data_IF_455930915834
#
_entry.id   IF_455930915834
#
_cell.length_a   1.000
_cell.length_b   1.000
_cell.length_c   1.000
_cell.angle_alpha   90.00
_cell.angle_beta   90.00
_cell.angle_gamma   90.00
#
_symmetry.space_group_name_H-M   'P 1'
#
loop_
_entity.id
_entity.type
_entity.pdbx_description
1 polymer ?
#
# COMPACT_ATOMS: atom_id res chain seq x y z
N UNK A 1 -51.40 47.60 -26.81
CA UNK A 1 -51.64 46.60 -26.03
C UNK A 1 -50.60 45.65 -25.84
N UNK A 2 -50.00 45.51 -24.67
CA UNK A 2 -48.88 44.94 -24.82
C UNK A 2 -49.09 43.76 -23.97
N UNK A 3 -48.65 42.68 -24.34
CA UNK A 3 -48.59 41.31 -23.20
C UNK A 3 -47.51 40.58 -23.64
N UNK A 4 -46.28 41.04 -22.38
CA UNK A 4 -45.24 40.56 -21.83
C UNK A 4 -45.26 38.56 -21.79
N UNK A 5 -44.87 38.02 -22.18
CA UNK A 5 -44.81 36.20 -22.50
C UNK A 5 -43.61 36.19 -21.40
N UNK A 6 -44.10 35.87 -20.21
CA UNK A 6 -43.04 35.16 -19.82
C UNK A 6 -42.57 33.80 -20.18
N UNK A 7 -41.53 33.22 -20.45
CA UNK A 7 -40.76 32.52 -20.64
C UNK A 7 -40.44 31.87 -19.38
N UNK A 8 -41.10 31.05 -18.53
CA UNK A 8 -40.57 30.52 -17.34
C UNK A 8 -39.39 29.30 -17.86
N UNK A 9 -38.12 29.32 -17.65
CA UNK A 9 -37.50 28.29 -18.38
C UNK A 9 -37.25 27.08 -16.63
N UNK A 10 -37.80 25.67 -17.21
CA UNK A 10 -38.02 24.47 -16.40
C UNK A 10 -36.23 24.10 -16.10
N UNK A 11 -35.64 24.00 -15.38
CA UNK A 11 -34.93 23.26 -15.08
C UNK A 11 -34.77 22.09 -14.58
N UNK A 12 -34.41 21.35 -15.70
CA UNK A 12 -34.73 19.74 -15.59
C UNK A 12 -33.76 19.20 -14.38
N UNK A 13 -34.20 19.03 -13.23
CA UNK A 13 -33.54 18.03 -12.71
C UNK A 13 -33.12 16.61 -12.54
N UNK A 14 -32.14 16.08 -13.09
CA UNK A 14 -31.63 15.03 -13.33
C UNK A 14 -31.74 13.91 -12.09
N UNK A 15 -32.54 13.85 -11.60
CA UNK A 15 -32.12 12.77 -10.88
C UNK A 15 -31.39 11.46 -10.85
N UNK A 16 -30.24 11.48 -10.49
CA UNK A 16 -29.61 10.49 -10.66
C UNK A 16 -30.02 8.84 -10.25
N UNK A 17 -30.46 8.14 -10.74
CA UNK A 17 -30.80 6.89 -10.32
C UNK A 17 -29.98 6.02 -9.74
N UNK A 18 -29.55 6.39 -8.21
CA UNK A 18 -29.01 5.54 -7.65
C UNK A 18 -29.41 3.96 -7.77
N UNK A 19 -29.10 2.73 -8.49
CA UNK A 19 -29.67 1.74 -8.94
C UNK A 19 -29.06 0.73 -7.69
N UNK A 20 -29.87 0.30 -6.63
CA UNK A 20 -29.64 -0.44 -5.09
C UNK A 20 -29.16 -1.53 -5.69
N UNK A 21 -27.72 -1.17 -5.92
CA UNK A 21 -26.78 -2.74 -5.54
C UNK A 21 -27.42 -2.41 -4.04
N UNK A 22 -27.28 -4.33 -4.05
CA UNK A 22 -27.68 -4.99 -3.05
C UNK A 22 -27.23 -4.64 -1.85
N UNK A 23 -27.53 -4.00 -1.28
CA UNK A 23 -26.96 -3.71 0.09
C UNK A 23 -26.48 -5.27 1.22
N UNK A 24 -25.47 -5.39 0.77
CA UNK A 24 -25.03 -6.56 1.32
C UNK A 24 -24.68 -5.75 3.14
N UNK A 25 -25.71 -5.30 3.61
CA UNK A 25 -25.53 -4.99 4.70
C UNK A 25 -25.67 -6.60 5.80
N UNK A 26 -25.35 -7.33 5.94
CA UNK A 26 -25.72 -8.10 6.72
C UNK A 26 -24.27 -8.79 7.38
N UNK A 27 -24.35 -8.87 8.62
CA UNK A 27 -23.29 -9.26 9.39
C UNK A 27 -21.83 -8.33 9.64
N UNK A 28 -21.71 -7.35 10.37
CA UNK A 28 -20.47 -6.81 10.99
C UNK A 28 -20.05 -8.01 12.42
N UNK A 29 -20.24 -9.28 12.11
CA UNK A 29 -20.10 -10.46 12.78
C UNK A 29 -18.18 -10.52 12.21
N UNK A 30 -17.49 -10.46 13.02
CA UNK A 30 -16.18 -11.27 12.95
C UNK A 30 -16.21 -12.12 13.30
N UNK A 31 -15.40 -12.93 11.95
CA UNK A 31 -15.51 -14.49 11.77
C UNK A 31 -14.05 -14.43 13.34
N UNK A 32 -14.48 -15.41 14.29
CA UNK A 32 -14.12 -15.74 15.56
C UNK A 32 -12.42 -16.37 15.00
N UNK A 33 -11.01 -15.30 14.71
CA UNK A 33 -9.86 -15.95 14.55
C UNK A 33 -9.69 -15.58 13.21
N UNK A 34 -10.16 -14.86 12.48
CA UNK A 34 -9.94 -13.97 11.05
C UNK A 34 -8.50 -13.14 11.11
N UNK A 35 -7.85 -13.70 9.87
CA UNK A 35 -6.74 -13.21 9.99
C UNK A 35 -7.17 -11.92 8.87
N UNK A 36 -6.32 -10.73 9.54
CA UNK A 36 -6.77 -9.43 8.91
C UNK A 36 -5.27 -8.80 8.53
N UNK A 37 -5.32 -8.45 7.25
CA UNK A 37 -4.22 -7.67 6.52
C UNK A 37 -4.48 -6.33 5.80
N UNK A 38 -3.17 -5.18 6.44
CA UNK A 38 -2.85 -4.19 6.38
C UNK A 38 -1.61 -4.04 5.52
N UNK A 39 -1.96 -3.46 4.28
CA UNK A 39 -0.72 -3.34 3.19
C UNK A 39 -0.73 -1.74 3.33
N UNK A 40 0.22 -0.81 3.72
CA UNK A 40 1.03 0.22 3.40
C UNK A 40 1.71 0.94 2.75
N UNK A 41 1.55 0.97 1.03
CA UNK A 41 2.32 1.87 -0.09
C UNK A 41 3.01 3.03 0.41
N UNK A 42 3.77 3.41 0.38
CA UNK A 42 4.58 4.70 0.47
C UNK A 42 5.27 5.11 -0.66
N UNK A 43 4.59 5.68 -1.65
CA UNK A 43 5.25 5.64 -3.02
C UNK A 43 6.69 6.94 -2.48
N UNK A 44 7.70 6.22 -3.47
CA UNK A 44 9.19 7.25 -3.71
C UNK A 44 9.97 7.07 -2.52
N UNK A 45 9.70 6.48 -1.25
CA UNK A 45 10.08 6.42 -0.11
C UNK A 45 11.72 5.47 -0.09
N UNK A 46 12.57 6.27 0.12
CA UNK A 46 14.04 5.22 0.36
C UNK A 46 14.47 5.16 1.81
N UNK A 47 14.39 4.21 2.35
CA UNK A 47 14.41 3.09 3.80
C UNK A 47 15.94 4.34 4.01
N UNK A 48 17.22 4.59 3.47
CA UNK A 48 18.07 5.37 4.10
C UNK A 48 17.60 6.55 4.59
N UNK A 49 17.02 7.18 4.29
CA UNK A 49 15.67 8.51 4.61
C UNK A 49 14.90 8.67 5.54
N UNK A 50 14.22 7.40 5.48
CA UNK A 50 13.70 6.71 6.96
C UNK A 50 14.47 6.69 8.74
N UNK A 51 15.60 6.34 7.52
CA UNK A 51 16.69 5.98 8.86
C UNK A 51 17.57 7.19 8.87
N UNK A 52 17.55 8.43 8.31
CA UNK A 52 18.02 9.84 8.61
C UNK A 52 17.42 10.67 9.20
N UNK A 53 15.99 10.71 9.35
CA UNK A 53 15.24 10.75 10.13
C UNK A 53 14.57 10.29 11.75
N UNK A 54 15.57 9.32 11.53
CA UNK A 54 14.98 8.12 12.71
C UNK A 54 13.07 7.51 12.56
N UNK A 55 12.27 7.15 11.26
CA UNK A 55 11.45 7.39 11.64
C UNK A 55 10.45 6.32 12.10
N UNK A 56 10.42 6.77 13.52
CA UNK A 56 10.47 6.03 15.08
C UNK A 56 8.86 4.72 14.58
N UNK A 57 7.98 5.43 14.21
CA UNK A 57 7.28 3.65 13.73
C UNK A 57 7.52 3.20 12.80
N UNK A 58 8.02 3.31 11.57
CA UNK A 58 8.48 2.28 10.72
C UNK A 58 9.73 2.06 11.67
N UNK A 59 10.49 1.96 12.48
CA UNK A 59 11.15 0.59 13.34
C UNK A 59 10.87 0.39 14.22
N UNK A 60 9.58 0.80 15.00
CA UNK A 60 8.90 0.15 15.77
C UNK A 60 8.10 -1.60 15.62
N UNK A 61 7.89 -0.78 14.09
CA UNK A 61 7.41 -2.28 13.05
C UNK A 61 8.38 -2.98 12.75
N UNK A 62 9.46 -2.67 12.38
CA UNK A 62 10.70 -3.55 11.89
C UNK A 62 10.98 -3.95 13.55
N UNK A 63 10.91 -3.66 14.70
CA UNK A 63 11.73 -4.15 15.99
C UNK A 63 10.51 -5.45 16.36
N UNK A 64 9.10 -5.34 16.05
CA UNK A 64 8.21 -6.16 16.26
C UNK A 64 7.65 -7.10 15.10
N UNK A 65 8.82 -7.21 14.07
CA UNK A 65 8.36 -8.30 13.26
C UNK A 65 9.63 -8.25 12.11
N UNK A 66 9.71 -8.47 10.55
CA UNK A 66 10.76 -8.55 9.71
C UNK A 66 11.07 -7.38 9.09
N UNK A 67 12.26 -6.61 8.67
CA UNK A 67 12.58 -5.74 7.81
C UNK A 67 13.45 -6.27 6.75
N UNK A 68 13.14 -6.70 5.63
CA UNK A 68 13.72 -7.04 4.35
C UNK A 68 13.95 -5.84 3.38
N UNK A 69 15.56 -5.58 2.78
CA UNK A 69 16.04 -4.40 2.16
C UNK A 69 16.70 -5.59 0.96
N UNK A 70 16.10 -4.85 -0.43
CA UNK A 70 16.60 -5.22 -1.19
C UNK A 70 16.57 -4.25 -2.68
N UNK A 71 16.49 -4.93 -3.76
CA UNK A 71 16.39 -3.50 -4.69
C UNK A 71 15.56 -4.42 -5.95
N UNK A 72 15.15 -3.57 -6.57
CA UNK A 72 14.20 -4.20 -7.64
C UNK A 72 14.93 -3.59 -8.87
N UNK A 73 15.99 -3.69 -8.51
CA UNK A 73 16.96 -4.14 -10.16
C UNK A 73 16.93 -4.99 -10.81
N UNK A 74 16.82 -5.03 -12.27
CA UNK A 74 16.49 -4.25 -13.10
C UNK A 74 15.36 -3.85 -13.82
N UNK A 75 14.36 -4.22 -12.39
CA UNK A 75 12.82 -4.03 -13.52
C UNK A 75 12.35 -2.23 -13.08
N UNK A 76 11.66 -1.92 -13.60
CA UNK A 76 11.45 -0.32 -13.85
C UNK A 76 10.88 0.21 -12.54
N UNK A 77 11.56 1.81 -12.02
CA UNK A 77 11.43 2.45 -10.89
C UNK A 77 10.43 3.44 -10.63
N UNK A 78 9.04 3.21 -11.36
CA UNK A 78 8.10 4.10 -12.35
C UNK A 78 6.82 3.59 -11.63
N UNK A 79 5.89 4.18 -10.98
CA UNK A 79 4.60 4.19 -9.68
C UNK A 79 3.84 2.98 -10.59
N UNK A 80 3.54 2.95 -11.29
CA UNK A 80 2.62 1.88 -11.90
C UNK A 80 3.19 1.20 -12.58
N UNK A 81 4.16 0.62 -12.78
CA UNK A 81 4.64 -0.65 -12.92
C UNK A 81 5.06 -1.43 -11.70
N UNK A 82 5.56 -0.60 -11.32
CA UNK A 82 5.90 -1.10 -9.28
C UNK A 82 4.68 -1.37 -8.28
N UNK A 83 3.49 -0.50 -8.91
CA UNK A 83 2.61 -1.06 -7.75
C UNK A 83 1.55 -2.25 -8.39
N UNK A 84 1.94 -2.19 -9.54
CA UNK A 84 0.95 -3.24 -10.41
C UNK A 84 2.13 -4.44 -9.84
N UNK A 85 3.28 -4.20 -9.79
CA UNK A 85 3.90 -5.70 -9.64
C UNK A 85 3.78 -5.94 -8.01
N UNK A 86 3.38 -5.29 -7.41
CA UNK A 86 3.01 -4.96 -6.16
C UNK A 86 1.67 -5.68 -5.35
N UNK A 87 0.77 -5.20 -6.44
CA UNK A 87 -0.67 -5.76 -6.22
C UNK A 87 -0.97 -7.18 -7.02
N UNK A 88 0.05 -7.32 -8.13
CA UNK A 88 0.27 -8.96 -9.12
C UNK A 88 0.78 -10.03 -8.63
N UNK A 89 1.81 -9.89 -7.95
CA UNK A 89 2.74 -10.70 -7.79
C UNK A 89 4.03 -11.40 -8.94
N UNK A 90 3.67 -10.39 -10.25
CA UNK A 90 4.42 -10.33 -11.26
C UNK A 90 5.27 -9.48 -11.77
N UNK A 91 6.58 -9.58 -12.54
CA UNK A 91 6.96 -8.45 -12.84
C UNK A 91 6.83 -7.52 -13.98
N UNK A 92 7.07 -6.19 -13.93
CA UNK A 92 6.74 -5.32 -15.32
C UNK A 92 6.72 -5.79 -16.58
N UNK A 93 7.97 -7.06 -16.92
CA UNK A 93 8.53 -7.76 -17.77
C UNK A 93 7.00 -8.78 -18.20
N UNK A 94 6.38 -9.36 -17.25
CA UNK A 94 5.02 -10.13 -17.32
C UNK A 94 3.63 -9.33 -17.60
N UNK A 95 3.32 -8.34 -16.68
CA UNK A 95 2.39 -7.69 -16.78
C UNK A 95 2.14 -6.52 -18.10
N UNK A 96 3.33 -6.20 -17.93
CA UNK A 96 3.61 -5.13 -19.32
C UNK A 96 3.01 -3.89 -19.17
N UNK A 97 2.79 -3.52 -18.06
CA UNK A 97 2.76 -1.75 -17.94
C UNK A 97 4.26 -1.44 -17.88
N UNK A 98 4.26 -0.35 -18.55
CA UNK A 98 6.00 0.28 -18.38
C UNK A 98 5.86 1.46 -18.14
N UNK A 99 4.42 2.62 -17.52
CA UNK A 99 4.46 3.96 -17.25
C UNK A 99 3.46 4.09 -16.53
N UNK A 100 3.26 5.50 -16.05
CA UNK A 100 1.74 5.97 -15.33
C UNK A 100 0.49 5.98 -16.18
N UNK A 101 0.68 5.48 -17.59
CA UNK A 101 -0.32 5.90 -18.57
C UNK A 101 -0.92 4.38 -18.82
N UNK A 102 -1.98 3.59 -18.10
CA UNK A 102 -1.82 2.65 -18.35
C UNK A 102 -3.35 2.18 -18.30
N UNK A 103 -4.37 0.95 -18.72
CA UNK A 103 -5.65 0.56 -18.36
C UNK A 103 -5.38 -0.59 -17.55
N UNK A 104 -6.86 -0.94 -17.88
CA UNK A 104 -7.42 -1.87 -16.85
C UNK A 104 -7.19 -3.76 -17.43
N UNK A 105 -6.56 -3.64 -18.68
CA UNK A 105 -6.36 -4.57 -19.95
C UNK A 105 -5.55 -5.70 -18.98
N UNK A 106 -3.90 -5.64 -18.72
CA UNK A 106 -2.87 -6.06 -17.91
C UNK A 106 -3.66 -7.54 -17.13
N UNK A 107 -4.45 -6.61 -15.63
CA UNK A 107 -5.19 -7.54 -14.63
C UNK A 107 -6.15 -8.43 -15.27
N UNK A 108 -6.24 -8.43 -16.44
CA UNK A 108 -7.17 -9.81 -17.14
C UNK A 108 -6.62 -10.87 -17.05
N UNK A 109 -5.54 -10.72 -17.37
CA UNK A 109 -4.05 -12.06 -17.29
C UNK A 109 -3.03 -12.39 -16.19
N UNK A 110 -2.95 -11.06 -15.42
CA UNK A 110 -2.26 -11.15 -14.15
C UNK A 110 -3.31 -10.36 -12.93
N UNK A 111 -4.55 -11.07 -12.46
CA UNK A 111 -5.12 -10.59 -11.40
C UNK A 111 -4.61 -10.04 -10.27
N UNK A 112 -5.58 -8.74 -9.97
CA UNK A 112 -4.36 -8.07 -8.57
C UNK A 112 -4.92 -9.33 -7.80
N UNK A 113 -4.50 -9.14 -6.63
CA UNK A 113 -4.87 -9.72 -4.90
C UNK A 113 -5.88 -9.53 -4.55
N UNK A 114 -6.96 -8.69 -4.97
CA UNK A 114 -8.03 -8.44 -4.76
C UNK A 114 -9.11 -9.56 -5.59
N UNK A 115 -8.88 -9.22 -6.97
CA UNK A 115 -9.11 -10.33 -8.08
C UNK A 115 -9.06 -12.10 -7.56
N UNK A 116 -7.46 -11.76 -7.30
CA UNK A 116 -7.52 -13.75 -6.48
C UNK A 116 -7.85 -14.12 -5.03
N UNK A 117 -8.08 -12.73 -4.55
CA UNK A 117 -8.66 -13.47 -3.27
C UNK A 117 -10.26 -13.50 -2.94
N UNK A 118 -10.94 -12.43 -3.98
CA UNK A 118 -12.32 -12.89 -4.47
C UNK A 118 -12.59 -14.08 -5.32
N UNK A 119 -11.93 -14.55 -5.98
CA UNK A 119 -11.95 -15.84 -6.93
C UNK A 119 -11.99 -16.68 -5.89
N UNK A 120 -11.13 -16.76 -5.11
CA UNK A 120 -10.58 -18.09 -3.63
C UNK A 120 -11.76 -17.95 -2.25
N UNK A 121 -11.94 -16.79 -2.37
CA UNK A 121 -13.51 -17.12 -1.46
C UNK A 121 -14.02 -15.40 -1.44
N UNK A 122 -14.81 -15.69 -1.66
CA UNK A 122 -16.20 -14.16 -2.31
C UNK A 122 -16.60 -13.76 -1.01
N UNK A 123 -16.46 -14.88 0.50
CA UNK A 123 -16.75 -14.24 1.42
C UNK A 123 -15.27 -12.94 2.30
N UNK A 124 -14.38 -13.05 1.53
CA UNK A 124 -12.81 -12.09 2.34
C UNK A 124 -13.38 -11.13 1.75
N UNK A 125 -13.39 -9.84 2.48
CA UNK A 125 -14.04 -8.12 2.72
C UNK A 125 -12.30 -7.52 2.12
N UNK A 126 -12.47 -7.17 1.34
CA UNK A 126 -11.53 -6.64 0.72
C UNK A 126 -11.93 -4.84 0.90
N UNK A 127 -10.72 -3.96 0.87
CA UNK A 127 -10.72 -2.24 0.88
C UNK A 127 -9.72 -1.74 0.33
N UNK A 128 -9.71 -1.05 -0.88
CA UNK A 128 -8.52 0.04 -1.25
C UNK A 128 -9.08 1.53 -0.78
N UNK A 129 -8.28 2.14 -0.07
CA UNK A 129 -8.14 3.29 0.15
C UNK A 129 -7.04 4.22 0.03
N UNK A 130 -6.81 4.72 -1.40
CA UNK A 130 -5.46 5.41 -1.84
C UNK A 130 -5.38 7.14 -2.12
N UNK A 131 -4.36 7.41 -2.33
CA UNK A 131 -4.28 8.77 -2.62
C UNK A 131 -3.82 9.02 -4.52
N UNK A 132 -4.14 7.86 -5.01
CA UNK A 132 -3.58 7.98 -6.43
C UNK A 132 -4.67 6.99 -6.87
N UNK A 133 -5.52 7.50 -8.47
CA UNK A 133 -6.44 7.62 -8.79
C UNK A 133 -6.15 6.09 -9.58
N UNK A 134 -4.58 5.60 -10.50
CA UNK A 134 -4.35 5.25 -10.91
C UNK A 134 -4.72 3.55 -10.04
N UNK A 135 -4.10 3.27 -8.71
CA UNK A 135 -4.36 2.24 -7.96
C UNK A 135 -5.82 1.96 -7.58
N UNK A 136 -6.45 2.96 -7.57
CA UNK A 136 -8.14 2.67 -7.75
C UNK A 136 -8.45 2.29 -8.89
N UNK A 137 -7.93 2.56 -10.32
CA UNK A 137 -8.19 1.63 -11.04
C UNK A 137 -7.69 -0.08 -11.37
N UNK A 138 -6.35 0.18 -10.43
CA UNK A 138 -5.95 -1.35 -10.66
C UNK A 138 -6.85 -2.27 -9.69
N UNK A 139 -7.41 -1.58 -8.26
CA UNK A 139 -8.25 -2.50 -7.25
C UNK A 139 -9.52 -2.69 -7.92
N UNK A 140 -9.96 -1.85 -8.77
CA UNK A 140 -11.49 -1.87 -9.54
C UNK A 140 -11.12 -2.87 -10.56
N UNK A 141 -10.37 -3.65 -11.15
CA UNK A 141 -10.03 -4.12 -12.74
C UNK A 141 -10.00 -5.63 -12.22
N UNK A 142 -10.44 -6.60 -12.96
CA UNK A 142 -10.43 -7.56 -13.26
C UNK A 142 -12.22 -7.90 -12.99
N UNK A 143 -12.22 -9.47 -13.24
CA UNK A 143 -13.53 -10.08 -13.07
C UNK A 143 -14.03 -9.74 -11.51
N UNK A 144 -13.43 -10.26 -10.83
CA UNK A 144 -13.61 -9.50 -9.40
C UNK A 144 -12.90 -8.56 -9.14
N UNK A 145 -13.22 -7.76 -8.39
CA UNK A 145 -12.82 -6.04 -7.57
C UNK A 145 -12.61 -6.31 -6.20
N UNK A 146 -12.12 -5.42 -5.63
CA UNK A 146 -12.20 -5.01 -4.25
C UNK A 146 -13.61 -5.02 -4.27
N UNK A 147 -13.96 -4.67 -3.06
CA UNK A 147 -15.36 -4.63 -2.43
C UNK A 147 -15.94 -2.90 -1.69
N UNK A 148 -14.65 -2.62 -1.72
CA UNK A 148 -14.78 -0.93 -1.68
C UNK A 148 -13.45 -0.31 -2.68
N UNK A 149 -13.54 0.69 -3.31
CA UNK A 149 -11.98 1.29 -3.78
C UNK A 149 -12.69 2.76 -3.31
N UNK A 150 -11.40 3.31 -3.00
CA UNK A 150 -11.52 4.59 -2.97
C UNK A 150 -10.19 5.05 -2.86
N UNK A 151 -10.37 6.46 -3.99
CA UNK A 151 -9.27 7.66 -3.98
C UNK A 151 -9.34 8.84 -3.18
N UNK A 152 -8.94 8.81 -2.44
CA UNK A 152 -8.75 10.57 -1.70
C UNK A 152 -8.39 11.62 -3.67
N UNK A 153 -9.70 12.51 -3.40
CA UNK A 153 -9.46 13.61 -4.47
C UNK A 153 -7.96 14.35 -4.52
N UNK A 154 -7.72 14.62 -5.23
CA UNK A 154 -6.46 15.49 -5.27
C UNK A 154 -6.89 17.16 -4.58
N UNK A 155 -6.17 17.91 -4.38
CA UNK A 155 -6.83 19.78 -4.20
C UNK A 155 -5.27 20.53 -4.44
N UNK A 156 -6.21 21.03 -5.56
CA UNK A 156 -4.99 22.09 -6.33
C UNK A 156 -4.76 23.19 -5.19
N UNK A 157 -5.22 23.15 -3.74
CA UNK A 157 -4.03 23.79 -2.84
C UNK A 157 -3.49 23.00 -2.07
N UNK A 158 -3.16 21.86 -2.10
CA UNK A 158 -2.53 21.15 -1.39
C UNK A 158 -1.32 20.47 -2.23
N UNK A 159 -0.36 21.46 -2.60
CA UNK A 159 0.90 21.18 -3.48
C UNK A 159 1.82 20.21 -2.91
N UNK A 160 1.94 19.84 -1.42
CA UNK A 160 2.61 19.16 -0.91
C UNK A 160 1.91 17.68 -0.48
N UNK A 161 0.74 17.38 -1.08
CA UNK A 161 -0.06 16.27 -0.60
C UNK A 161 -0.57 15.91 0.88
N UNK A 162 -0.08 17.44 1.88
CA UNK A 162 -0.30 16.92 3.03
C UNK A 162 -1.95 16.87 3.45
N UNK A 163 -2.73 17.48 3.19
CA UNK A 163 -4.65 17.00 3.18
C UNK A 163 -5.04 15.71 2.68
N UNK A 164 -3.88 15.56 1.33
CA UNK A 164 -4.58 13.90 0.72
C UNK A 164 -4.11 12.51 1.50
N UNK A 165 -2.93 12.73 2.33
CA UNK A 165 -2.21 11.84 2.78
C UNK A 165 -3.04 12.06 3.99
N UNK A 166 -3.07 12.67 4.75
CA UNK A 166 -3.82 13.01 5.95
C UNK A 166 -5.64 12.36 5.96
N UNK A 167 -6.51 12.69 4.87
CA UNK A 167 -7.73 12.23 4.32
C UNK A 167 -7.73 10.99 3.78
N UNK A 168 -6.61 10.29 3.18
CA UNK A 168 -6.52 8.84 2.84
C UNK A 168 -6.43 8.26 4.50
N UNK A 169 -5.82 8.82 5.21
CA UNK A 169 -5.02 8.04 6.67
C UNK A 169 -6.56 7.58 7.11
N UNK A 170 -6.82 8.99 7.62
CA UNK A 170 -8.51 9.25 8.37
C UNK A 170 -9.56 8.28 7.86
N UNK A 171 -9.36 7.74 6.41
CA UNK A 171 -10.18 6.78 5.54
C UNK A 171 -10.01 5.37 5.93
N UNK A 172 -8.21 5.26 5.95
CA UNK A 172 -7.91 4.02 6.78
C UNK A 172 -8.33 3.78 8.15
N UNK A 173 -8.04 4.64 8.89
CA UNK A 173 -8.50 4.40 10.50
C UNK A 173 -9.83 4.04 10.55
N UNK A 174 -11.09 4.71 10.01
CA UNK A 174 -12.09 4.52 9.79
C UNK A 174 -12.25 2.98 9.35
N UNK A 175 -11.44 2.76 8.01
CA UNK A 175 -11.70 1.40 7.33
C UNK A 175 -11.67 0.65 8.84
N UNK A 176 -10.63 0.60 9.79
CA UNK A 176 -10.28 -0.39 10.39
C UNK A 176 -10.92 -0.64 11.61
N UNK A 177 -11.35 0.82 12.35
CA UNK A 177 -12.10 0.67 13.55
C UNK A 177 -13.53 0.32 13.29
N UNK A 178 -13.94 0.77 12.25
CA UNK A 178 -15.40 0.39 12.08
C UNK A 178 -15.99 -0.67 10.95
N UNK A 179 -14.96 -1.12 10.31
CA UNK A 179 -15.44 -2.09 9.09
C UNK A 179 -14.57 -3.79 9.17
N UNK A 180 -13.43 -3.90 9.68
CA UNK A 180 -12.37 -4.43 9.90
C UNK A 180 -12.04 -5.24 8.61
N UNK A 181 -11.51 -4.80 7.34
CA UNK A 181 -11.86 -5.93 6.16
C UNK A 181 -10.70 -6.78 6.55
N UNK A 182 -11.14 -7.95 5.90
CA UNK A 182 -9.52 -9.40 5.86
C UNK A 182 -8.44 -8.48 4.84
N UNK A 183 -8.60 -7.83 4.01
CA UNK A 183 -7.68 -7.66 3.43
C UNK A 183 -7.98 -5.90 3.34
N UNK A 184 -7.29 -5.09 3.75
CA UNK A 184 -6.72 -3.30 3.26
C UNK A 184 -5.49 -3.00 2.59
N UNK A 185 -5.36 -2.44 1.44
CA UNK A 185 -4.18 -1.73 0.56
C UNK A 185 -4.71 -0.26 1.18
N UNK A 186 -3.52 0.42 1.20
CA UNK A 186 -3.65 2.06 1.40
C UNK A 186 -2.65 2.81 0.85
N UNK A 187 -2.28 3.42 -0.03
CA UNK A 187 -1.12 4.03 -0.63
C UNK A 187 -1.26 5.90 0.09
N UNK A 188 0.31 6.41 0.31
CA UNK A 188 0.63 7.44 0.41
C UNK A 188 1.56 8.47 -0.30
N UNK A 189 1.21 9.30 -1.17
CA UNK A 189 1.81 9.57 -2.10
C UNK A 189 2.63 11.17 -1.64
N UNK A 190 2.98 11.15 -0.27
CA UNK A 190 3.59 12.68 0.47
C UNK A 190 5.03 12.71 -0.17
N UNK A 191 5.61 11.81 -0.14
CA UNK A 191 7.18 11.64 -0.02
C UNK A 191 7.37 11.53 -1.80
N UNK A 192 6.65 10.77 -2.31
CA UNK A 192 7.03 10.90 -4.29
C UNK A 192 7.01 12.48 -4.42
N UNK A 193 5.61 12.88 -4.31
CA UNK A 193 5.33 14.48 -4.28
C UNK A 193 6.76 15.08 -4.30
N UNK A 194 7.37 15.27 -3.30
CA UNK A 194 8.59 15.91 -2.69
C UNK A 194 9.45 15.74 -3.30
N UNK A 195 9.70 14.41 -3.54
CA UNK A 195 10.92 13.52 -4.34
C UNK A 195 10.77 14.34 -5.21
N UNK A 196 9.44 14.41 -6.60
CA UNK A 196 9.65 15.33 -7.85
C UNK A 196 9.75 16.92 -7.38
N UNK A 197 9.13 17.17 -6.76
CA UNK A 197 9.28 19.01 -5.98
C UNK A 197 10.70 19.41 -6.07
N UNK A 198 11.24 18.44 -4.94
CA UNK A 198 12.84 19.49 -4.19
C UNK A 198 13.74 18.19 -4.02
N UNK A 199 13.63 16.90 -4.97
CA UNK A 199 14.81 15.74 -5.29
C UNK A 199 14.69 15.41 -4.11
N UNK A 200 15.26 13.63 -4.01
CA UNK A 200 15.82 12.97 -3.14
C UNK A 200 16.69 13.60 -2.13
N UNK A 201 17.26 14.06 -2.03
CA UNK A 201 18.28 15.13 -0.81
C UNK A 201 17.81 16.00 -0.40
N UNK A 202 16.30 16.28 -0.31
CA UNK A 202 16.16 18.04 -0.05
C UNK A 202 15.45 17.86 1.64
N UNK A 203 15.22 18.92 2.21
CA UNK A 203 14.88 18.89 3.40
C UNK A 203 13.21 18.46 3.42
N UNK A 204 12.87 19.31 2.28
CA UNK A 204 11.36 18.67 2.04
C UNK A 204 11.12 17.01 1.75
N UNK A 205 12.03 16.47 1.59
CA UNK A 205 11.40 15.25 1.36
C UNK A 205 11.57 14.59 2.79
N UNK A 206 13.04 15.01 4.18
CA UNK A 206 12.64 14.38 5.15
C UNK A 206 11.65 14.76 5.86
N UNK A 207 11.09 15.49 5.51
CA UNK A 207 9.94 16.16 6.33
C UNK A 207 8.68 15.38 5.69
N UNK A 208 8.48 15.10 4.36
CA UNK A 208 7.90 14.30 4.39
C UNK A 208 7.43 13.28 4.56
N UNK A 209 8.93 12.57 4.47
CA UNK A 209 8.75 11.15 5.60
C UNK A 209 8.63 11.43 6.95
N UNK A 210 9.19 12.38 7.69
CA UNK A 210 8.23 12.70 8.98
C UNK A 210 7.28 12.36 8.62
N UNK A 211 6.11 13.39 7.98
CA UNK A 211 5.11 13.20 8.10
C UNK A 211 3.78 11.71 7.91
N UNK A 212 4.67 10.97 7.05
CA UNK A 212 3.97 9.90 6.64
C UNK A 212 4.58 9.00 7.91
N UNK A 213 5.51 8.61 8.42
CA UNK A 213 6.12 8.41 9.91
C UNK A 213 4.95 8.57 10.70
N UNK A 214 4.27 9.84 10.86
CA UNK A 214 3.38 9.61 11.33
C UNK A 214 1.84 8.99 11.20
N UNK A 215 1.70 9.43 9.68
CA UNK A 215 0.62 8.77 9.13
C UNK A 215 0.14 6.92 9.16
N UNK A 216 2.01 6.59 9.10
CA UNK A 216 1.64 5.30 9.69
C UNK A 216 1.63 4.79 11.26
N UNK A 217 2.08 5.60 11.78
CA UNK A 217 1.89 5.44 13.71
C UNK A 217 0.06 5.52 13.72
N UNK A 218 -0.56 6.10 13.14
CA UNK A 218 -2.25 6.31 13.36
C UNK A 218 -2.59 5.09 13.07
N UNK A 219 -2.24 5.22 11.52
CA UNK A 219 -2.80 3.18 11.36
C UNK A 219 -2.51 1.94 11.98
N UNK A 220 -1.26 2.20 12.38
CA UNK A 220 -0.74 0.80 13.58
C UNK A 220 -1.79 1.03 14.84
N UNK A 221 -1.73 2.55 15.55
CA UNK A 221 -2.63 2.74 16.66
C UNK A 221 -4.24 1.86 16.39
N UNK A 222 -4.67 2.39 15.62
CA UNK A 222 -5.66 2.13 15.15
C UNK A 222 -5.82 0.16 14.94
N UNK A 223 -5.00 -0.49 14.56
CA UNK A 223 -4.62 -1.55 14.61
C UNK A 223 -4.09 -2.36 15.63
N UNK A 224 -3.59 -2.00 16.58
CA UNK A 224 -3.60 -2.37 17.80
C UNK A 224 -4.56 -2.32 18.52
N UNK A 225 -5.28 -0.56 18.79
CA UNK A 225 -6.33 -1.19 19.73
C UNK A 225 -8.25 -1.64 19.02
N UNK A 226 -7.65 -1.88 18.02
CA UNK A 226 -8.46 -2.84 17.12
C UNK A 226 -8.42 -4.38 18.06
N UNK A 227 -6.93 -4.77 18.07
CA UNK A 227 -6.54 -6.10 17.87
C UNK A 227 -7.36 -6.71 19.73
N UNK A 228 -6.39 -5.09 20.45
CA UNK A 228 -6.67 -5.16 21.95
C UNK A 228 -8.39 -5.50 22.14
N UNK A 229 -8.90 -5.06 21.68
CA UNK A 229 -10.62 -5.23 21.85
C UNK A 229 -10.97 -6.64 21.22
N UNK A 230 -10.87 -7.22 19.94
CA UNK A 230 -10.87 -8.08 19.22
C UNK A 230 -9.38 -9.37 19.14
N UNK A 231 -9.53 -10.02 20.80
CA UNK A 231 -8.34 -11.00 20.44
C UNK A 231 -8.33 -12.05 19.73
N UNK A 232 -9.78 -12.30 19.26
CA UNK A 232 -9.69 -13.35 18.02
C UNK A 232 -9.24 -13.05 16.23
N UNK A 233 -9.26 -11.53 16.34
CA UNK A 233 -8.09 -11.06 15.16
C UNK A 233 -6.96 -10.79 15.10
N UNK A 234 -6.32 -11.43 14.00
CA UNK A 234 -4.49 -11.70 14.27
C UNK A 234 -4.01 -10.57 12.82
N UNK A 235 -3.71 -9.50 13.17
CA UNK A 235 -3.71 -8.37 12.37
C UNK A 235 -2.27 -8.90 11.61
N UNK A 236 -2.01 -8.53 10.67
CA UNK A 236 -0.62 -8.60 10.13
C UNK A 236 -0.35 -6.93 9.20
N UNK A 237 0.59 -6.62 9.00
CA UNK A 237 0.60 -5.20 8.51
C UNK A 237 2.23 -5.20 7.74
N UNK A 238 2.17 -4.94 7.23
CA UNK A 238 2.70 -5.12 5.49
C UNK A 238 3.13 -3.72 5.01
N UNK A 239 4.59 -2.91 4.84
CA UNK A 239 4.79 -1.66 3.96
C UNK A 239 5.84 -1.95 3.10
N UNK A 240 5.51 -1.07 2.55
CA UNK A 240 7.09 -1.05 1.46
C UNK A 240 6.64 0.49 0.56
N UNK A 241 8.02 0.52 -0.03
CA UNK A 241 7.68 1.58 -1.32
C UNK A 241 7.83 0.84 -2.35
N UNK A 242 7.14 1.60 -3.38
CA UNK A 242 7.60 1.01 -4.85
C UNK A 242 8.64 1.23 -5.61
N UNK A 243 9.41 2.40 -5.42
CA UNK A 243 10.94 3.31 -5.64
C UNK A 243 11.20 4.01 -5.21
N UNK A 244 12.84 4.31 -5.10
CA UNK A 244 12.82 5.66 -4.60
C UNK A 244 13.39 7.09 -5.73
N UNK A 245 14.45 7.75 -5.33
CA UNK A 245 14.36 8.62 -5.91
C UNK A 245 16.00 9.37 -6.20
N UNK A 246 16.35 10.23 -6.94
CA UNK A 246 17.66 10.74 -7.47
C UNK A 246 17.46 11.49 -6.41
N UNK A 247 18.91 12.40 -5.97
CA UNK A 247 19.30 13.39 -5.17
C UNK A 247 18.71 14.80 -5.75
N UNK A 248 18.61 15.40 -6.80
CA UNK A 248 17.80 16.01 -7.85
C UNK A 248 16.31 15.86 -8.05
N UNK A 249 16.02 14.46 -7.83
CA UNK A 249 14.83 14.39 -8.21
C UNK A 249 14.25 13.52 -8.75
N UNK A 250 13.35 12.85 -9.05
CA UNK A 250 12.18 12.46 -10.22
C UNK A 250 13.17 10.74 -10.62
N UNK A 251 12.75 9.48 -10.72
CA UNK A 251 12.75 8.34 -10.87
C UNK A 251 12.79 7.80 -12.10
N UNK A 252 12.82 6.20 -12.10
CA UNK A 252 12.40 5.62 -13.89
C UNK A 252 13.86 4.98 -13.97
N UNK A 253 14.70 5.52 -13.40
CA UNK A 253 16.09 4.69 -13.85
C UNK A 253 16.85 3.56 -13.20
N UNK A 254 17.80 3.68 -12.91
CA UNK A 254 18.84 2.55 -12.35
C UNK A 254 19.59 3.07 -11.76
N UNK A 255 19.67 4.08 -10.68
CA UNK A 255 20.82 4.08 -9.45
C UNK A 255 20.54 3.48 -8.30
N UNK A 256 21.51 3.20 -7.71
CA UNK A 256 21.40 2.62 -6.13
C UNK A 256 19.74 3.17 -5.91
N UNK A 257 19.75 4.72 -5.55
CA UNK A 257 18.72 5.19 -4.76
C UNK A 257 16.89 4.69 -5.28
N UNK A 258 17.39 5.22 -6.88
CA UNK A 258 15.92 4.50 -7.57
C UNK A 258 15.53 3.35 -7.17
N UNK A 259 16.21 2.13 -7.73
CA UNK A 259 15.64 1.07 -6.84
C UNK A 259 16.08 0.44 -5.59
N UNK A 260 16.07 1.08 -4.86
CA UNK A 260 15.84 0.51 -3.42
C UNK A 260 14.73 0.37 -2.80
N UNK A 261 14.74 -1.08 -2.53
CA UNK A 261 13.06 -1.06 -2.00
C UNK A 261 13.38 -1.69 -0.92
N UNK A 262 12.23 -1.86 0.26
CA UNK A 262 12.05 -2.19 1.32
C UNK A 262 10.86 -2.92 1.76
N UNK A 263 10.93 -3.60 2.38
CA UNK A 263 9.52 -4.53 2.91
C UNK A 263 9.62 -4.58 4.30
N UNK A 264 8.74 -4.18 4.99
CA UNK A 264 8.13 -4.46 6.47
C UNK A 264 6.84 -5.39 6.50
N UNK A 265 6.87 -6.74 7.72
CA UNK A 265 6.17 -7.46 8.08
C UNK A 265 5.89 -7.75 9.33
N UNK A 266 5.41 -7.45 10.06
CA UNK A 266 4.53 -7.03 11.51
C UNK A 266 3.12 -7.96 11.72
N UNK A 267 3.26 -8.94 12.18
CA UNK A 267 2.54 -9.94 12.45
C UNK A 267 2.64 -11.16 13.31
N UNK A 268 2.00 -11.92 13.75
CA UNK A 268 2.24 -13.55 14.55
C UNK A 268 2.71 -14.28 13.68
N UNK A 269 3.08 -14.31 12.14
CA UNK A 269 3.34 -14.96 11.54
C UNK A 269 4.88 -14.72 10.94
N UNK A 270 5.20 -13.49 11.91
CA UNK A 270 7.06 -12.90 11.60
C UNK A 270 7.67 -12.38 12.96
N UNK A 271 9.08 -13.22 12.74
CA UNK A 271 9.72 -13.49 13.97
C UNK A 271 10.32 -11.66 14.44
N UNK A 272 10.00 -11.24 15.38
CA UNK A 272 10.57 -9.99 15.68
C UNK A 272 11.59 -9.66 15.77
N UNK A 273 11.95 -8.70 15.13
CA UNK A 273 13.55 -7.89 15.19
C UNK A 273 14.33 -8.78 14.07
N UNK A 274 14.08 -9.37 13.41
CA UNK A 274 14.09 -10.27 12.12
C UNK A 274 14.95 -9.21 10.95
N UNK A 275 15.58 -10.00 10.31
CA UNK A 275 16.20 -9.22 9.03
C UNK A 275 16.29 -10.25 7.97
N UNK A 276 16.22 -9.47 6.36
CA UNK A 276 16.29 -10.25 4.96
C UNK A 276 16.68 -9.60 4.14
N UNK A 277 17.46 -10.05 3.26
CA UNK A 277 17.62 -9.14 2.18
C UNK A 277 17.28 -9.73 0.20
N UNK A 278 16.07 -11.02 1.08
CA UNK A 278 15.53 -11.89 -0.20
C UNK A 278 14.09 -11.16 -0.91
N UNK A 279 13.86 -10.36 -0.02
CA UNK A 279 12.09 -10.13 -0.23
C UNK A 279 12.40 -8.85 -0.93
N UNK A 280 11.42 -8.51 -1.51
CA UNK A 280 10.76 -6.84 -2.09
C UNK A 280 9.36 -6.97 -2.49
N UNK A 281 9.05 -6.05 -3.29
CA UNK A 281 7.41 -6.06 -3.19
C UNK A 281 6.86 -6.98 -4.01
N UNK A 282 7.56 -7.80 -5.33
CA UNK A 282 7.05 -8.80 -5.73
C UNK A 282 6.49 -9.76 -4.85
N UNK A 283 7.71 -9.93 -4.11
CA UNK A 283 6.55 -11.02 -2.81
C UNK A 283 5.36 -10.27 -1.96
N UNK A 284 4.88 -9.47 -2.07
CA UNK A 284 3.83 -8.88 -1.25
C UNK A 284 2.17 -9.73 -1.51
N UNK A 285 1.89 -9.66 -2.75
CA UNK A 285 0.83 -10.66 -3.15
C UNK A 285 1.01 -12.41 -2.80
N UNK A 286 1.77 -12.53 -3.11
CA UNK A 286 2.06 -14.17 -2.73
C UNK A 286 1.66 -14.50 -1.31
N UNK A 287 2.49 -13.05 -0.44
CA UNK A 287 2.17 -13.38 1.17
C UNK A 287 0.94 -12.91 1.32
N UNK A 288 0.45 -12.18 0.89
CA UNK A 288 -0.99 -11.65 1.64
C UNK A 288 -1.91 -13.22 1.03
N UNK A 289 -1.87 -13.48 0.07
CA UNK A 289 -2.78 -14.83 -0.70
C UNK A 289 -2.48 -15.72 0.39
N UNK A 290 -1.79 -16.13 0.41
CA UNK A 290 -0.56 -16.98 1.93
C UNK A 290 -1.37 -16.47 3.54
N UNK A 291 -1.10 -15.45 4.01
CA UNK A 291 -1.87 -15.24 5.82
C UNK A 291 -3.47 -15.57 5.44
N UNK A 292 -4.00 -14.89 4.11
CA UNK A 292 -5.16 -15.17 4.10
C UNK A 292 -5.90 -17.25 3.63
N UNK A 293 -5.01 -17.69 3.19
CA UNK A 293 -5.66 -18.82 3.05
C UNK A 293 -5.76 -19.39 1.25
N UNK A 294 -5.21 -18.47 0.64
CA UNK A 294 -5.49 -18.66 -0.67
C UNK A 294 -4.23 -18.95 -1.19
N UNK A 295 -4.10 -19.74 -2.69
CA UNK A 295 -2.88 -20.21 -2.98
C UNK A 295 -2.55 -19.05 -4.16
N UNK A 296 -0.81 -18.96 -4.31
CA UNK A 296 -0.72 -17.58 -4.68
C UNK A 296 -0.52 -18.35 -6.40
N UNK A 297 -1.11 -17.17 -7.55
CA UNK A 297 -1.19 -17.86 -8.82
C UNK A 297 0.05 -18.56 -9.54
N UNK A 298 -0.28 -19.18 -9.85
CA UNK A 298 0.74 -20.12 -10.74
C UNK A 298 2.03 -19.03 -11.61
N UNK A 299 1.42 -18.02 -11.46
CA UNK A 299 2.12 -17.11 -12.51
C UNK A 299 3.43 -16.06 -12.20
N UNK A 300 3.07 -16.23 -10.73
CA UNK A 300 3.37 -15.25 -9.34
C UNK A 300 4.93 -15.49 -9.91
N UNK A 301 5.41 -14.16 -9.42
CA UNK A 301 7.29 -14.37 -9.72
C UNK A 301 7.28 -14.13 -8.40
N UNK A 302 6.74 -13.48 -7.64
CA UNK A 302 7.34 -13.63 -5.94
C UNK A 302 6.63 -14.87 -5.10
N UNK A 303 7.36 -14.89 -3.83
CA UNK A 303 7.08 -15.89 -3.08
C UNK A 303 6.35 -15.56 -1.68
N UNK A 304 5.68 -16.14 -1.17
CA UNK A 304 5.82 -15.97 0.52
C UNK A 304 6.78 -15.76 1.51
N UNK A 305 7.06 -14.67 2.05
CA UNK A 305 8.10 -14.18 3.60
C UNK A 305 7.64 -15.50 4.28
N UNK A 306 6.66 -15.48 4.52
CA UNK A 306 5.95 -16.68 6.00
C UNK A 306 7.21 -18.11 5.81
N UNK A 307 7.66 -18.21 4.39
CA UNK A 307 7.94 -19.75 4.20
C UNK A 307 9.41 -19.61 4.07
N UNK A 308 9.74 -18.45 4.09
CA UNK A 308 11.56 -18.12 3.91
C UNK A 308 12.61 -17.65 5.65
N UNK A 309 11.25 -17.73 6.50
CA UNK A 309 12.28 -17.53 8.03
C UNK A 309 13.43 -18.11 8.51
N UNK A 310 14.25 -18.59 7.37
CA UNK A 310 15.71 -18.30 8.35
C UNK A 310 16.36 -17.30 8.86
N UNK A 311 16.11 -17.31 10.23
CA UNK A 311 16.29 -15.99 11.19
C UNK A 311 17.84 -16.08 11.41
N UNK A 312 18.27 -14.79 11.30
CA UNK A 312 19.99 -14.35 11.69
C UNK A 312 18.90 -13.73 12.97
N UNK A 313 19.07 -13.68 14.48
CA UNK A 313 18.45 -12.77 15.40
C UNK A 313 19.78 -11.53 15.25
N UNK A 314 18.97 -10.32 15.22
CA UNK A 314 19.65 -8.89 14.97
C UNK A 314 20.90 -9.00 16.14
N UNK A 315 21.06 -9.72 17.51
CA UNK A 315 21.69 -9.80 18.51
C UNK A 315 23.59 -10.32 17.94
N UNK A 316 23.08 -11.14 16.64
CA UNK A 316 24.62 -12.24 16.48
C UNK A 316 25.71 -11.04 15.35
N UNK A 317 24.33 -9.51 14.77
CA UNK A 317 25.00 -9.00 13.25
C UNK A 317 25.80 -7.92 14.10
N UNK A 318 25.12 -7.71 15.24
CA UNK A 318 25.88 -6.50 15.94
C UNK A 318 27.13 -6.78 16.73
N UNK A 319 27.50 -8.19 16.96
CA UNK A 319 28.77 -8.85 17.44
C UNK A 319 29.78 -9.24 16.67
N UNK A 320 29.10 -8.81 15.06
CA UNK A 320 29.95 -9.22 13.98
C UNK A 320 31.11 -7.56 13.60
N UNK A 321 30.25 -6.50 13.56
CA UNK A 321 30.85 -5.22 13.66
C UNK A 321 32.26 -5.23 13.97
N UNK A 322 33.70 -4.83 12.47
CA UNK A 322 34.73 -4.43 13.40
C UNK A 322 34.90 -3.34 14.15
N UNK A 323 35.74 -3.18 14.79
CA UNK A 323 36.17 -2.61 16.22
C UNK A 323 36.42 -1.09 15.20
N UNK A 324 35.82 0.23 15.60
CA UNK A 324 36.14 1.42 15.13
C UNK A 324 37.88 1.35 15.11
N UNK A 325 38.37 1.88 14.62
CA UNK A 325 39.41 2.46 14.19
C UNK A 325 39.84 3.63 14.65
N UNK A 326 40.73 3.95 15.65
CA UNK A 326 40.66 4.91 16.68
C UNK A 326 41.70 6.10 15.42
#
# INVERSE_FOLDING_TARGET
MNRRQLLASAVAATAATVLPGTARAAADATRPGATKVLLIGIDGLMWHKAEQVRARNLFRLCAAGLLSRGSIAPHTTISGPSWATVLTGVWDTKHGIKDNEFDATPFTRYPTVFSQLEQHDPNIRTRSITSWDKLALMAASGDRRADVVMATPECPHDPKEISLDTETTDGVVTAITRFAPDFLFTHLDQVDRAGHRSGGASEDYLEAVCRVDEHVGRMIAAVDARAAANPAERWTVLVTADHGHRPEGGHGGQTDDETTNFVIARGPDFTPGSTSARHTLVDLTPTILDLLGAPPAPSADGVSMRSTQATVPVAAQLAAAPPAVR
#
